data_IF_542456816970
#
_entry.id   IF_542456816970
#
_cell.length_a   1.000
_cell.length_b   1.000
_cell.length_c   1.000
_cell.angle_alpha   90.00
_cell.angle_beta   90.00
_cell.angle_gamma   90.00
#
_symmetry.space_group_name_H-M   'P 1'
#
loop_
_entity.id
_entity.type
_entity.pdbx_description
1 polymer ?
#
# COMPACT_ATOMS: atom_id res chain seq x y z
N UNK A 1 18.20 9.90 -2.37
CA UNK A 1 18.06 8.72 -1.98
C UNK A 1 17.48 7.59 -2.93
N UNK A 2 18.30 6.29 -3.30
CA UNK A 2 17.34 5.16 -3.41
C UNK A 2 16.50 4.09 -2.90
N UNK A 3 14.88 4.42 -2.79
CA UNK A 3 14.06 3.76 -2.01
C UNK A 3 13.48 2.73 -3.48
N UNK A 4 13.77 1.49 -2.56
CA UNK A 4 13.26 0.42 -3.61
C UNK A 4 11.62 0.04 -3.19
N UNK A 5 10.83 -0.39 -4.35
CA UNK A 5 9.32 -0.82 -4.29
C UNK A 5 9.06 -1.99 -3.39
N UNK A 6 8.60 -1.61 -2.53
CA UNK A 6 7.69 -2.89 -1.53
C UNK A 6 7.36 -4.17 -2.24
N UNK A 7 7.01 -3.88 -3.37
CA UNK A 7 6.29 -5.10 -4.33
C UNK A 7 7.78 -5.67 -4.98
N UNK A 8 8.40 -4.70 -6.31
CA UNK A 8 8.87 -5.11 -7.24
C UNK A 8 10.25 -5.73 -6.84
N UNK A 9 10.53 -4.64 -5.69
CA UNK A 9 12.17 -4.29 -5.32
C UNK A 9 13.04 -3.46 -6.42
N UNK A 10 12.54 -3.20 -7.54
CA UNK A 10 12.92 -1.79 -8.18
C UNK A 10 12.86 -0.84 -7.76
N UNK A 11 13.92 0.43 -8.25
CA UNK A 11 14.04 1.35 -7.43
C UNK A 11 12.83 2.64 -8.25
N UNK A 12 12.15 3.32 -6.86
CA UNK A 12 11.37 4.14 -6.88
C UNK A 12 12.31 5.36 -7.20
N UNK A 13 12.08 5.89 -8.95
CA UNK A 13 12.74 7.39 -8.95
C UNK A 13 11.85 7.87 -9.85
N UNK A 14 12.72 9.35 -9.50
CA UNK A 14 11.69 10.48 -9.89
C UNK A 14 10.70 10.32 -11.12
N UNK A 15 11.06 9.32 -12.40
CA UNK A 15 10.37 8.98 -13.41
C UNK A 15 8.95 8.14 -13.31
N UNK A 16 8.95 7.69 -11.96
CA UNK A 16 8.27 6.68 -12.21
C UNK A 16 7.05 7.35 -10.92
N UNK A 17 5.62 7.34 -11.58
CA UNK A 17 5.28 7.37 -10.41
C UNK A 17 4.77 6.78 -9.34
N UNK A 18 4.99 7.08 -7.90
CA UNK A 18 5.57 6.29 -6.97
C UNK A 18 4.65 6.85 -5.66
N UNK A 19 4.21 6.18 -4.91
CA UNK A 19 3.30 6.75 -3.72
C UNK A 19 3.72 5.62 -2.76
N UNK A 20 4.14 6.66 -0.95
CA UNK A 20 4.41 6.12 0.21
C UNK A 20 2.96 5.47 0.85
N UNK A 21 3.16 4.37 1.40
CA UNK A 21 2.44 3.79 2.10
C UNK A 21 2.20 4.04 3.76
N UNK A 22 1.36 4.85 4.24
CA UNK A 22 1.38 5.29 5.81
C UNK A 22 1.68 4.47 6.63
N UNK A 23 1.47 3.22 6.40
CA UNK A 23 1.65 2.49 7.75
C UNK A 23 2.60 1.53 7.99
N UNK A 24 3.51 1.42 6.75
CA UNK A 24 4.70 0.64 6.45
C UNK A 24 5.95 1.66 6.00
N UNK A 25 5.49 3.02 6.17
CA UNK A 25 6.48 3.76 5.33
C UNK A 25 7.45 3.37 4.46
N UNK A 26 6.67 2.82 3.30
CA UNK A 26 7.33 1.75 2.43
C UNK A 26 6.73 2.94 0.86
N UNK A 27 7.79 3.20 -0.07
CA UNK A 27 7.10 3.18 -1.01
C UNK A 27 7.10 1.90 -2.25
N UNK A 28 6.01 2.65 -2.74
CA UNK A 28 5.49 1.72 -4.12
C UNK A 28 5.17 2.48 -5.80
N UNK A 29 5.87 1.38 -6.55
CA UNK A 29 5.68 2.32 -7.95
C UNK A 29 4.00 2.04 -8.07
N UNK A 30 3.02 2.84 -8.79
CA UNK A 30 1.74 3.04 -8.72
C UNK A 30 1.20 1.57 -9.28
N UNK A 31 1.88 1.40 -10.20
CA UNK A 31 1.68 0.55 -11.07
C UNK A 31 1.32 -0.61 -10.43
N UNK A 32 2.50 -1.16 -9.59
CA UNK A 32 2.86 -2.40 -9.02
C UNK A 32 1.56 -2.83 -7.49
N UNK A 33 0.49 -1.33 -7.21
CA UNK A 33 -0.33 -0.78 -6.53
C UNK A 33 -2.16 -0.85 -7.37
N UNK A 34 -1.37 -1.38 -8.70
CA UNK A 34 -2.88 -1.53 -9.48
C UNK A 34 -3.28 0.30 -9.82
N UNK A 35 -2.61 1.72 -9.13
CA UNK A 35 -2.95 2.98 -9.54
C UNK A 35 -2.56 3.51 -10.63
N UNK A 36 -3.45 3.94 -11.12
CA UNK A 36 -3.26 4.71 -12.89
C UNK A 36 -3.31 6.13 -11.85
N UNK A 37 -2.99 6.95 -13.22
CA UNK A 37 -2.65 8.51 -12.91
C UNK A 37 -3.87 8.97 -12.14
N UNK A 38 -5.04 8.63 -12.82
CA UNK A 38 -6.08 9.45 -12.54
C UNK A 38 -6.77 9.41 -10.83
N UNK A 39 -5.75 7.68 -10.44
CA UNK A 39 -6.42 7.62 -9.14
C UNK A 39 -5.22 8.21 -8.01
N UNK A 40 -3.70 8.42 -9.10
CA UNK A 40 -2.99 8.99 -7.92
C UNK A 40 -3.42 10.76 -7.64
N UNK A 41 -4.52 11.06 -9.06
CA UNK A 41 -4.41 12.46 -9.11
C UNK A 41 -5.81 12.68 -8.19
N UNK A 42 -6.33 11.93 -7.93
CA UNK A 42 -8.09 11.80 -6.68
C UNK A 42 -7.24 11.60 -5.72
N UNK A 43 -6.39 10.91 -5.35
CA UNK A 43 -5.27 10.36 -3.84
C UNK A 43 -4.57 12.08 -3.25
N UNK A 44 -3.75 12.61 -4.48
CA UNK A 44 -3.40 13.96 -3.97
C UNK A 44 -4.25 14.80 -3.72
N UNK A 45 -5.55 14.64 -4.00
CA UNK A 45 -6.67 16.50 -3.84
C UNK A 45 -7.16 15.53 -2.31
N UNK A 46 -7.57 14.42 -2.00
CA UNK A 46 -7.61 13.97 -0.89
C UNK A 46 -6.79 13.68 0.37
N UNK A 47 -7.37 14.35 1.39
CA UNK A 47 -6.20 14.16 2.26
C UNK A 47 -6.29 12.45 3.20
N UNK A 48 -6.80 11.44 2.28
CA UNK A 48 -6.43 10.34 2.99
C UNK A 48 -5.21 9.75 2.55
N UNK A 49 -5.17 9.39 3.83
CA UNK A 49 -3.93 8.10 3.81
C UNK A 49 -3.85 6.60 2.81
N UNK A 50 -2.77 6.81 1.96
CA UNK A 50 -2.75 5.55 1.55
C UNK A 50 -2.19 4.55 2.30
N UNK A 51 -2.86 3.18 2.26
CA UNK A 51 -2.11 1.99 2.53
C UNK A 51 -2.19 1.10 1.11
N UNK A 52 -1.12 0.45 1.50
CA UNK A 52 -0.61 -0.41 0.15
C UNK A 52 -1.17 -1.77 0.33
N UNK A 53 -1.11 -2.63 -0.85
CA UNK A 53 -2.10 -4.19 -0.82
C UNK A 53 -1.53 -4.77 0.11
N UNK A 54 -0.39 -5.09 0.51
CA UNK A 54 0.13 -6.15 1.38
C UNK A 54 -0.22 -5.29 3.05
N UNK A 55 -0.60 -4.23 3.12
CA UNK A 55 -0.72 -3.92 4.44
C UNK A 55 -2.12 -4.05 4.44
N UNK A 56 -2.76 -3.52 3.79
CA UNK A 56 -4.63 -3.82 3.45
C UNK A 56 -4.81 -5.17 3.72
N UNK A 57 -3.92 -6.43 2.94
CA UNK A 57 -4.21 -7.92 3.36
C UNK A 57 -3.62 -8.61 4.72
N UNK A 58 -2.66 -7.77 5.11
CA UNK A 58 -2.12 -8.13 6.54
C UNK A 58 -3.14 -7.67 7.18
N UNK A 59 -3.70 -6.72 7.64
CA UNK A 59 -5.11 -6.25 8.90
C UNK A 59 -6.06 -6.96 8.13
N UNK A 60 -6.59 -7.69 7.01
CA UNK A 60 -8.09 -8.51 6.88
C UNK A 60 -7.37 -9.23 7.14
N UNK A 61 -6.06 -10.34 6.92
CA UNK A 61 -5.86 -11.60 7.73
C UNK A 61 -6.13 -11.35 9.01
N UNK A 62 -5.63 -10.36 10.09
CA UNK A 62 -5.33 -9.79 11.09
C UNK A 62 -7.18 -9.99 11.79
N UNK A 63 -7.95 -8.96 11.34
CA UNK A 63 -9.67 -9.30 11.64
C UNK A 63 -9.83 -10.89 11.38
N UNK A 64 -9.65 -11.67 10.13
CA UNK A 64 -10.03 -12.86 9.95
C UNK A 64 -9.56 -13.97 11.11
N UNK A 65 -8.30 -13.76 11.17
CA UNK A 65 -7.80 -14.92 12.54
C UNK A 65 -8.17 -14.17 13.47
N UNK A 66 -8.31 -13.08 13.82
CA UNK A 66 -9.45 -12.86 15.25
C UNK A 66 -11.16 -13.38 14.97
N UNK A 67 -11.59 -13.25 13.86
CA UNK A 67 -12.97 -13.78 14.07
C UNK A 67 -13.13 -15.61 13.76
N UNK A 68 -11.88 -15.77 13.29
CA UNK A 68 -11.81 -17.50 13.37
C UNK A 68 -11.37 -17.99 14.90
N UNK A 69 -10.63 -17.25 15.88
CA UNK A 69 -10.54 -17.48 16.84
C UNK A 69 -11.23 -17.53 17.90
N UNK A 70 -12.77 -16.57 17.71
CA UNK A 70 -14.20 -16.26 17.90
C UNK A 70 -15.28 -17.45 18.00
N UNK A 71 -14.60 -19.00 18.00
CA UNK A 71 -15.29 -20.24 18.34
C UNK A 71 -13.95 -20.94 19.11
N UNK A 72 -13.97 -20.60 20.36
CA UNK A 72 -13.77 -21.41 21.83
C UNK A 72 -14.31 -21.08 22.79
N UNK A 73 -15.10 -21.23 23.85
CA UNK A 73 -15.82 -21.05 24.81
C UNK A 73 -15.20 -20.42 25.57
#
# INVERSE_FOLDING_TARGET
MNVNCGVCKTICTVNHDCILCELCETWHHACCENLDKEKLKKMGQDDKPYICTICKSTHDMNILAMRLTKVWL
#
